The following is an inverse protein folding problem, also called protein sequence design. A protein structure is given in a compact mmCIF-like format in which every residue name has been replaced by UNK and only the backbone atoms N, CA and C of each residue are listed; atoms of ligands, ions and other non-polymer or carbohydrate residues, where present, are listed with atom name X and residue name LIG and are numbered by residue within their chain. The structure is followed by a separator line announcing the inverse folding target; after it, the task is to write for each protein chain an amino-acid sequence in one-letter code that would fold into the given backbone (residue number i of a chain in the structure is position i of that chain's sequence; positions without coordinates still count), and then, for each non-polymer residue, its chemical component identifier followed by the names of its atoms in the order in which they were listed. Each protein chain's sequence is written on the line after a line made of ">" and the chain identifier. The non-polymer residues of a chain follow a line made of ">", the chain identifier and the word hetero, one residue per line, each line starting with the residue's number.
data_IF_496899729400
#
_entry.id   IF_496899729400
#
_cell.length_a   1.000
_cell.length_b   1.000
_cell.length_c   1.000
_cell.angle_alpha   90.00
_cell.angle_beta   90.00
_cell.angle_gamma   90.00
#
_symmetry.space_group_name_H-M   'P 1'
#
loop_
_entity.id
_entity.type
_entity.pdbx_description
1 polymer ?
#
# COMPACT_ATOMS: atom_id res chain seq x y z
N UNK A 1 -7.78 21.59 -2.29
CA UNK A 1 -7.06 21.06 -2.85
C UNK A 1 -5.75 22.12 -3.16
N UNK A 2 -4.55 21.72 -2.82
CA UNK A 2 -3.42 22.44 -2.31
C UNK A 2 -3.25 23.62 -3.80
N UNK A 3 -2.79 24.52 -2.98
CA UNK A 3 -2.44 25.67 -3.71
C UNK A 3 -0.69 25.58 -3.80
N UNK A 4 -0.07 25.74 -4.78
CA UNK A 4 1.72 25.11 -4.77
C UNK A 4 2.17 26.94 -4.86
N UNK A 5 2.70 27.28 -4.27
CA UNK A 5 3.20 28.62 -3.96
C UNK A 5 3.94 29.05 -5.11
N UNK A 6 4.65 30.09 -5.75
CA UNK A 6 5.63 29.89 -6.79
C UNK A 6 5.69 29.70 -7.68
N UNK A 7 4.23 29.76 -8.35
CA UNK A 7 4.15 28.46 -9.71
C UNK A 7 3.31 29.31 -10.57
N UNK A 8 3.10 30.80 -10.21
CA UNK A 8 2.34 31.42 -10.81
C UNK A 8 3.09 32.20 -12.10
N UNK A 9 2.07 32.02 -13.47
CA UNK A 9 2.83 32.46 -14.43
C UNK A 9 3.55 31.30 -15.02
N UNK A 10 4.61 30.23 -14.28
CA UNK A 10 4.97 29.31 -14.62
C UNK A 10 4.97 28.42 -15.89
N UNK A 11 5.83 28.08 -16.81
CA UNK A 11 5.28 26.97 -17.89
C UNK A 11 5.66 25.28 -17.06
N UNK A 12 4.99 24.68 -17.06
CA UNK A 12 4.91 23.56 -16.24
C UNK A 12 4.21 22.04 -17.17
N UNK A 13 5.44 21.48 -17.38
CA UNK A 13 4.55 20.50 -18.09
C UNK A 13 4.46 19.06 -17.15
N UNK A 14 3.21 18.22 -17.70
CA UNK A 14 2.83 16.93 -16.93
C UNK A 14 2.49 16.08 -17.77
N UNK A 15 3.30 14.79 -17.55
CA UNK A 15 2.81 13.82 -18.25
C UNK A 15 2.58 12.69 -17.69
N UNK A 16 1.17 12.19 -18.01
CA UNK A 16 0.62 11.32 -17.44
C UNK A 16 -0.69 12.09 -17.17
N UNK A 17 -2.07 11.50 -17.45
CA UNK A 17 -3.28 12.40 -16.63
C UNK A 17 -4.22 11.10 -16.31
N UNK A 18 -3.56 9.85 -15.63
CA UNK A 18 -4.66 8.97 -14.87
C UNK A 18 -5.04 9.95 -13.63
N UNK A 19 -5.00 8.65 -12.31
CA UNK A 19 -5.68 9.03 -11.34
C UNK A 19 -5.17 10.38 -10.43
N UNK A 20 -3.43 10.13 -10.37
CA UNK A 20 -2.60 11.40 -9.62
C UNK A 20 -2.18 12.04 -10.80
N UNK A 21 -2.51 12.46 -12.32
CA UNK A 21 -2.18 13.54 -12.82
C UNK A 21 -3.01 14.16 -13.25
N UNK A 22 -4.36 13.81 -13.74
CA UNK A 22 -5.64 15.20 -13.32
C UNK A 22 -5.73 16.19 -12.18
N UNK A 23 -5.83 15.55 -10.92
CA UNK A 23 -5.44 16.34 -10.01
C UNK A 23 -4.64 17.33 -9.83
N UNK A 24 -3.00 16.91 -10.54
CA UNK A 24 -1.90 17.59 -10.03
C UNK A 24 -2.06 18.67 -11.66
N UNK A 25 -2.60 18.45 -12.22
CA UNK A 25 -2.89 19.79 -13.75
C UNK A 25 -3.94 20.70 -13.04
N UNK A 26 -5.17 20.15 -12.30
CA UNK A 26 -5.56 21.17 -11.65
C UNK A 26 -5.09 21.69 -10.15
N UNK A 27 -4.35 21.44 -9.75
CA UNK A 27 -3.52 21.86 -8.56
C UNK A 27 -2.95 23.33 -8.91
N UNK A 28 -1.62 22.75 -10.31
CA UNK A 28 -1.10 23.59 -11.38
C UNK A 28 -1.68 24.57 -11.15
N UNK A 29 -3.05 24.85 -12.48
CA UNK A 29 -3.88 25.27 -13.21
C UNK A 29 -4.49 26.42 -12.00
N UNK A 30 -4.88 25.58 -10.88
CA UNK A 30 -5.46 26.78 -9.91
C UNK A 30 -4.25 27.83 -9.04
N UNK A 31 -3.20 27.48 -9.44
CA UNK A 31 -1.96 28.06 -8.80
C UNK A 31 -1.44 29.06 -9.73
N UNK A 32 -2.00 29.56 -10.96
CA UNK A 32 -1.58 30.02 -11.67
C UNK A 32 -0.75 29.81 -12.88
N UNK A 33 -0.36 28.27 -13.21
CA UNK A 33 0.79 28.10 -13.69
C UNK A 33 -0.17 28.04 -15.01
N UNK A 34 0.77 27.90 -15.93
CA UNK A 34 0.54 27.70 -17.49
C UNK A 34 1.09 25.69 -17.98
N UNK A 35 0.06 25.24 -17.69
CA UNK A 35 0.23 23.90 -17.71
C UNK A 35 0.05 23.03 -19.47
N UNK A 36 1.59 22.45 -19.96
CA UNK A 36 1.50 21.67 -21.42
C UNK A 36 1.20 19.96 -20.58
N UNK A 37 -0.12 19.78 -20.35
CA UNK A 37 -0.54 18.16 -20.06
C UNK A 37 -0.43 17.12 -21.46
N UNK A 38 0.13 16.13 -20.97
CA UNK A 38 0.00 15.03 -22.04
C UNK A 38 -0.54 13.43 -21.20
N UNK A 39 -0.97 12.95 -22.55
CA UNK A 39 -1.05 11.32 -21.70
C UNK A 39 -0.76 10.22 -23.28
N UNK A 40 -0.26 8.94 -23.25
CA UNK A 40 -0.01 8.62 -24.39
C UNK A 40 -1.62 8.01 -24.70
N UNK A 41 -2.28 7.80 -24.05
CA UNK A 41 -3.81 7.33 -23.93
C UNK A 41 -4.50 8.57 -24.42
N UNK A 42 -5.07 8.15 -25.60
CA UNK A 42 -6.33 8.82 -26.14
C UNK A 42 -7.29 9.17 -25.68
N UNK A 43 -8.00 8.00 -24.58
CA UNK A 43 -8.93 8.23 -23.43
C UNK A 43 -8.57 8.90 -22.68
N UNK A 44 -7.67 9.15 -21.83
CA UNK A 44 -7.52 10.35 -20.39
C UNK A 44 -7.50 11.86 -21.30
N UNK A 45 -6.56 11.86 -22.92
CA UNK A 45 -6.23 13.10 -23.55
C UNK A 45 -7.79 13.78 -23.31
N UNK A 46 -8.52 12.89 -24.11
CA UNK A 46 -9.82 13.50 -24.32
C UNK A 46 -10.89 13.90 -23.04
N UNK A 47 -10.58 13.03 -22.21
CA UNK A 47 -11.51 13.67 -20.81
C UNK A 47 -10.68 14.86 -19.81
N UNK A 48 -9.17 14.95 -20.38
CA UNK A 48 -8.23 15.93 -19.83
C UNK A 48 -9.19 17.54 -20.97
N UNK A 49 -9.03 17.30 -22.06
CA UNK A 49 -9.51 18.24 -23.28
C UNK A 49 -11.30 18.54 -22.89
N UNK A 50 -11.69 17.56 -22.71
CA UNK A 50 -13.43 17.59 -22.03
C UNK A 50 -13.49 19.04 -20.91
N UNK A 51 -12.43 18.66 -19.88
CA UNK A 51 -12.27 19.41 -18.97
C UNK A 51 -11.63 20.89 -19.17
N UNK A 52 -11.32 21.10 -20.27
CA UNK A 52 -10.91 22.32 -20.77
C UNK A 52 -9.26 22.47 -20.06
N UNK A 53 -8.84 21.61 -19.83
CA UNK A 53 -7.30 21.39 -19.98
C UNK A 53 -6.73 21.38 -20.91
N UNK A 54 -5.12 22.49 -21.17
CA UNK A 54 -4.36 22.16 -22.48
C UNK A 54 -3.96 21.20 -22.67
N UNK A 55 -4.15 20.40 -23.49
CA UNK A 55 -3.31 18.97 -23.99
C UNK A 55 -2.60 19.46 -25.28
N UNK A 56 -1.48 19.33 -24.64
CA UNK A 56 -0.43 19.42 -26.12
C UNK A 56 0.88 18.12 -26.18
N UNK A 57 1.23 18.02 -27.09
CA UNK A 57 2.32 16.97 -27.34
C UNK A 57 3.31 17.17 -27.06
N UNK A 58 4.02 16.84 -25.73
CA UNK A 58 5.26 16.89 -25.21
C UNK A 58 6.71 16.77 -25.37
N UNK A 59 6.58 15.86 -26.79
CA UNK A 59 7.46 15.50 -27.77
C UNK A 59 7.82 16.79 -28.84
N UNK A 60 6.75 17.58 -29.24
CA UNK A 60 6.54 18.49 -30.34
C UNK A 60 6.86 19.95 -29.96
N UNK A 61 6.20 19.84 -28.36
CA UNK A 61 6.02 21.39 -27.85
C UNK A 61 7.63 21.68 -27.87
N UNK A 62 7.50 22.93 -27.58
CA UNK A 62 8.57 24.00 -27.33
C UNK A 62 8.74 24.18 -26.12
N UNK A 63 9.84 23.39 -25.07
CA UNK A 63 10.44 23.27 -23.59
C UNK A 63 11.19 24.72 -23.65
N UNK A 64 10.88 25.68 -23.54
CA UNK A 64 12.00 26.57 -23.34
C UNK A 64 11.05 27.77 -22.09
N UNK A 65 11.60 28.09 -20.90
CA UNK A 65 11.03 28.48 -19.78
C UNK A 65 9.93 27.33 -19.39
N UNK A 66 9.99 25.87 -19.82
CA UNK A 66 9.59 24.76 -18.81
C UNK A 66 11.19 24.12 -17.88
N UNK A 67 10.57 24.52 -16.80
CA UNK A 67 11.79 23.86 -15.40
C UNK A 67 11.51 22.96 -14.93
N UNK A 68 10.56 21.84 -15.34
CA UNK A 68 9.86 21.29 -14.72
C UNK A 68 9.26 20.07 -15.37
N UNK A 69 9.16 18.89 -15.02
CA UNK A 69 8.40 18.10 -15.38
C UNK A 69 7.69 17.16 -14.52
N UNK A 70 6.24 17.12 -14.33
CA UNK A 70 5.79 16.83 -13.59
C UNK A 70 5.27 15.09 -14.23
N UNK A 71 5.76 13.76 -13.33
CA UNK A 71 5.58 12.90 -14.31
C UNK A 71 4.92 11.55 -13.54
N UNK A 72 4.13 11.21 -13.81
CA UNK A 72 3.17 10.14 -13.15
C UNK A 72 4.14 8.63 -12.56
N UNK A 73 4.10 8.30 -11.27
CA UNK A 73 5.00 7.27 -11.40
C UNK A 73 5.11 6.16 -11.70
N UNK A 74 4.10 5.79 -12.49
CA UNK A 74 4.02 4.42 -13.29
C UNK A 74 5.09 4.76 -14.75
N UNK A 75 4.83 5.52 -15.36
CA UNK A 75 6.00 6.13 -16.52
C UNK A 75 7.62 6.24 -15.67
N UNK A 76 8.24 5.04 -16.55
CA UNK A 76 9.58 4.98 -16.27
C UNK A 76 10.58 6.46 -16.87
N UNK A 77 11.63 7.12 -16.02
CA UNK A 77 12.03 8.34 -16.40
C UNK A 77 13.88 7.41 -16.69
N UNK A 78 14.48 7.29 -16.07
CA UNK A 78 15.11 5.69 -16.55
C UNK A 78 14.94 4.33 -17.16
N UNK A 79 15.24 3.91 -16.24
CA UNK A 79 15.09 2.45 -16.21
C UNK A 79 13.43 1.82 -16.52
N UNK A 80 12.89 0.38 -17.67
CA UNK A 80 14.47 0.06 -18.34
C UNK A 80 14.81 0.57 -19.57
N UNK A 81 13.90 2.02 -19.78
CA UNK A 81 14.21 3.07 -20.95
C UNK A 81 13.21 3.76 -20.54
N UNK A 82 13.98 4.69 -20.69
CA UNK A 82 12.93 6.32 -19.84
C UNK A 82 12.58 6.54 -21.49
N UNK A 83 11.12 6.97 -20.74
CA UNK A 83 10.03 7.57 -21.90
C UNK A 83 10.92 8.74 -22.49
N UNK A 84 9.96 8.64 -23.81
CA UNK A 84 10.87 9.58 -24.71
C UNK A 84 10.79 11.34 -24.17
N UNK A 85 9.42 11.90 -23.44
CA UNK A 85 9.45 12.75 -22.94
C UNK A 85 10.24 13.18 -21.61
N UNK A 86 10.80 12.22 -20.67
CA UNK A 86 11.76 12.15 -19.62
C UNK A 86 12.91 12.54 -20.22
N UNK A 87 13.21 12.22 -21.46
CA UNK A 87 14.61 12.39 -21.98
C UNK A 87 14.86 13.61 -22.45
N UNK A 88 13.57 14.22 -23.13
CA UNK A 88 13.20 15.60 -23.86
C UNK A 88 13.66 16.90 -22.58
N UNK A 89 12.63 16.13 -21.37
CA UNK A 89 13.15 17.52 -20.53
C UNK A 89 14.12 17.36 -19.70
N UNK A 90 15.03 16.25 -19.73
CA UNK A 90 16.85 16.21 -19.43
C UNK A 90 17.46 17.50 -20.86
N UNK A 91 16.73 17.43 -21.70
CA UNK A 91 17.63 17.76 -22.81
C UNK A 91 16.94 19.34 -22.66
N UNK A 92 15.99 19.77 -21.92
CA UNK A 92 15.79 21.03 -21.70
C UNK A 92 16.13 21.23 -20.22
N UNK A 93 17.09 20.57 -19.27
CA UNK A 93 17.40 20.89 -18.17
C UNK A 93 16.15 20.91 -17.21
N UNK A 94 15.09 20.81 -17.39
CA UNK A 94 13.89 20.59 -16.49
C UNK A 94 14.29 19.60 -15.40
N UNK A 95 14.06 19.69 -14.44
CA UNK A 95 13.67 18.86 -13.09
C UNK A 95 12.45 17.86 -13.33
N UNK A 96 12.77 16.35 -13.05
CA UNK A 96 11.57 15.47 -13.03
C UNK A 96 10.88 15.15 -11.99
N UNK A 97 10.05 15.60 -11.78
CA UNK A 97 9.23 15.25 -9.97
C UNK A 97 8.40 14.45 -9.79
N UNK A 98 7.49 14.29 -8.77
CA UNK A 98 5.95 14.01 -9.19
C UNK A 98 5.30 14.47 -7.95
N UNK A 99 3.63 14.14 -8.37
CA UNK A 99 3.06 14.60 -7.31
C UNK A 99 3.16 15.43 -6.08
N UNK A 100 4.10 13.79 -5.10
CA UNK A 100 4.03 14.06 -3.79
C UNK A 100 4.97 15.28 -3.50
N UNK A 101 6.14 15.48 -4.29
CA UNK A 101 7.35 16.57 -4.45
C UNK A 101 6.44 17.84 -4.26
N UNK A 102 5.66 18.27 -5.23
CA UNK A 102 4.91 19.68 -5.54
C UNK A 102 3.86 19.43 -4.30
N UNK A 103 3.35 18.50 -3.68
CA UNK A 103 2.85 18.86 -2.09
C UNK A 103 4.17 19.18 -1.02
N UNK A 104 5.76 18.74 -1.20
CA UNK A 104 6.27 19.01 -0.15
C UNK A 104 6.40 20.57 -0.66
N UNK A 105 6.64 20.83 -1.41
CA UNK A 105 6.99 22.46 -2.12
C UNK A 105 5.94 23.11 -1.80
N UNK A 106 4.32 22.69 -1.44
CA UNK A 106 3.37 23.80 -1.11
C UNK A 106 3.48 23.74 0.38
N UNK A 107 3.49 22.44 1.05
CA UNK A 107 3.62 22.75 2.52
C UNK A 107 4.68 22.19 3.04
N UNK A 108 5.73 22.97 3.29
CA UNK A 108 7.22 23.05 3.36
C UNK A 108 7.12 22.94 4.97
N UNK A 109 5.99 23.07 5.82
CA UNK A 109 6.08 23.50 7.16
C UNK A 109 5.33 21.84 8.01
N UNK A 110 4.53 21.41 7.17
CA UNK A 110 4.32 20.30 7.38
C UNK A 110 4.34 19.05 8.14
N UNK A 111 3.90 18.23 9.21
CA UNK A 111 4.97 17.40 9.23
C UNK A 111 3.84 15.72 8.43
N UNK A 112 5.11 15.16 8.29
CA UNK A 112 5.15 14.31 7.57
C UNK A 112 5.76 12.50 7.98
N UNK A 113 5.10 11.93 7.90
CA UNK A 113 4.80 10.22 7.93
C UNK A 113 4.79 9.92 6.64
N UNK A 114 6.29 9.00 6.33
CA UNK A 114 6.09 8.15 5.08
C UNK A 114 6.67 6.78 5.41
N UNK A 115 5.25 6.35 4.64
CA UNK A 115 6.10 4.57 5.09
C UNK A 115 5.95 3.58 3.38
N UNK A 116 7.27 3.30 3.60
CA UNK A 116 7.51 1.94 2.56
C UNK A 116 7.89 1.09 2.77
N UNK A 117 8.19 0.14 1.96
CA UNK A 117 8.78 -1.66 2.18
C UNK A 117 8.02 -1.97 0.78
N UNK A 118 8.22 -3.27 1.06
CA UNK A 118 7.88 -4.11 -0.15
C UNK A 118 6.76 -4.47 0.13
N UNK A 119 6.12 -5.45 1.17
CA UNK A 119 5.10 -5.57 2.09
C UNK A 119 4.83 -5.26 3.17
N UNK A 120 2.92 -4.77 3.41
CA UNK A 120 2.62 -3.96 4.81
C UNK A 120 2.71 -2.55 4.80
N UNK A 121 2.62 -1.76 3.85
CA UNK A 121 3.00 -0.16 3.62
C UNK A 121 1.40 0.41 3.43
N UNK A 122 0.41 -0.09 2.81
CA UNK A 122 -1.19 0.10 3.05
C UNK A 122 -1.65 -0.04 4.71
N UNK A 123 -1.64 -1.40 4.83
CA UNK A 123 -1.93 -1.71 6.06
C UNK A 123 -1.34 -0.25 7.22
N UNK A 124 -0.21 -0.67 7.25
CA UNK A 124 0.83 0.57 8.50
C UNK A 124 0.51 1.96 7.97
N UNK A 125 0.24 2.12 6.48
CA UNK A 125 -0.59 3.60 6.45
C UNK A 125 -1.66 3.75 7.20
N UNK A 126 -2.82 3.14 6.85
CA UNK A 126 -3.83 3.10 7.42
C UNK A 126 -3.95 3.25 8.78
N UNK A 127 -3.06 2.34 9.62
CA UNK A 127 -3.04 1.74 10.89
C UNK A 127 -2.70 3.20 11.56
N UNK A 128 -1.33 3.69 11.20
CA UNK A 128 -0.87 4.77 11.60
C UNK A 128 -1.80 6.34 11.74
N UNK A 129 -2.46 6.28 10.70
CA UNK A 129 -3.89 7.34 10.46
C UNK A 129 -4.69 6.95 11.35
N UNK A 130 -4.83 5.74 11.34
CA UNK A 130 -6.46 5.97 12.45
C UNK A 130 -5.95 5.91 13.91
N UNK A 131 -4.43 5.52 14.50
CA UNK A 131 -3.95 5.75 15.77
C UNK A 131 -3.91 7.82 15.48
N UNK A 132 -3.65 7.84 14.78
CA UNK A 132 -3.54 9.22 14.86
C UNK A 132 -4.82 10.13 14.75
N UNK A 133 -5.81 9.84 14.12
CA UNK A 133 -6.85 10.43 14.44
C UNK A 133 -7.59 10.19 15.13
N UNK A 134 -7.84 9.45 15.96
CA UNK A 134 -8.10 9.08 17.05
C UNK A 134 -7.54 9.44 18.64
N UNK A 135 -6.22 9.98 18.49
CA UNK A 135 -5.71 10.93 19.15
C UNK A 135 -5.80 12.09 19.02
N UNK A 136 -6.93 12.32 18.17
CA UNK A 136 -7.63 14.18 17.80
C UNK A 136 -6.77 14.59 16.86
N UNK A 137 -5.51 14.62 16.18
CA UNK A 137 -4.83 14.67 15.47
C UNK A 137 -5.48 15.28 14.04
N UNK A 138 -4.58 16.33 13.16
CA UNK A 138 -5.78 16.84 12.18
C UNK A 138 -4.49 15.99 11.35
N UNK A 139 -4.75 14.95 10.18
CA UNK A 139 -4.04 14.56 9.47
C UNK A 139 -5.27 14.36 7.75
N UNK A 140 -4.08 14.21 6.75
CA UNK A 140 -4.46 13.66 5.79
C UNK A 140 -3.83 12.42 5.04
N UNK A 141 -4.47 11.47 4.22
CA UNK A 141 -3.85 10.02 3.96
C UNK A 141 -3.78 9.91 2.77
N UNK A 142 -2.77 9.46 2.32
CA UNK A 142 -2.79 9.02 0.99
C UNK A 142 -1.48 8.78 0.31
N UNK A 143 -0.58 9.07 -0.97
CA UNK A 143 0.15 8.72 -1.83
C UNK A 143 0.25 7.75 -3.02
N UNK A 144 0.54 6.82 -2.62
CA UNK A 144 0.02 5.33 -3.41
C UNK A 144 -0.64 4.19 -2.82
N UNK A 145 -1.68 5.18 -2.08
CA UNK A 145 -3.00 4.91 -1.19
C UNK A 145 -3.75 6.09 -0.99
N UNK A 146 -5.29 5.47 -1.44
CA UNK A 146 -6.05 6.73 -1.14
C UNK A 146 -5.75 7.83 -2.44
N UNK A 147 -6.53 9.34 -2.15
CA UNK A 147 -6.86 9.77 -2.65
C UNK A 147 -5.65 10.65 -3.35
N UNK A 148 -5.51 11.05 -4.51
CA UNK A 148 -4.29 12.13 -5.12
C UNK A 148 -3.84 13.29 -3.76
N UNK A 149 -2.33 13.16 -3.67
CA UNK A 149 -1.99 14.02 -2.48
C UNK A 149 -2.11 15.43 -2.85
N UNK A 150 -2.22 15.93 -4.18
CA UNK A 150 -2.34 17.94 -4.73
C UNK A 150 -4.14 17.98 -4.08
N UNK A 151 -5.09 16.42 -4.31
CA UNK A 151 -6.63 16.76 -3.46
C UNK A 151 -6.81 16.90 -2.65
N UNK A 152 -5.73 16.88 -1.24
CA UNK A 152 -5.79 17.44 0.09
C UNK A 152 -6.13 18.90 0.27
N UNK A 153 -6.76 18.73 1.60
CA UNK A 153 -6.69 19.93 2.24
C UNK A 153 -5.46 20.60 2.44
N UNK A 154 -4.69 21.96 2.48
CA UNK A 154 -3.96 22.15 2.85
C UNK A 154 -4.12 22.45 4.59
N UNK A 155 -3.24 21.85 5.72
CA UNK A 155 -3.16 21.33 6.99
C UNK A 155 -2.09 22.36 7.75
N UNK A 156 -1.11 22.82 6.89
CA UNK A 156 -0.04 23.67 7.69
C UNK A 156 0.76 23.48 8.39
N UNK A 157 1.38 24.11 9.60
CA UNK A 157 2.54 23.66 10.15
C UNK A 157 2.15 22.21 11.44
N UNK A 158 0.93 22.67 12.14
CA UNK A 158 0.30 21.32 13.11
C UNK A 158 -0.26 19.96 12.16
N UNK A 159 -0.35 20.41 10.46
CA UNK A 159 -1.21 19.06 10.37
C UNK A 159 0.17 18.23 9.78
N UNK A 160 -0.65 17.29 9.50
CA UNK A 160 0.44 15.45 9.63
C UNK A 160 -0.43 14.98 8.47
N UNK A 161 0.92 15.01 7.20
CA UNK A 161 0.69 13.61 5.75
C UNK A 161 0.92 13.23 6.33
N UNK A 162 0.04 11.70 6.18
CA UNK A 162 0.47 9.88 5.97
C UNK A 162 0.64 9.48 4.66
N UNK A 163 1.85 9.05 4.32
CA UNK A 163 2.10 9.09 2.88
C UNK A 163 2.41 7.95 2.74
N UNK A 164 1.76 6.59 2.00
CA UNK A 164 2.34 5.58 1.75
C UNK A 164 3.10 5.84 0.59
N UNK A 165 4.34 5.86 0.32
CA UNK A 165 5.25 5.53 -1.43
C UNK A 165 6.12 4.62 -1.38
N UNK A 166 5.58 4.57 -2.79
CA UNK A 166 6.22 3.78 -3.76
C UNK A 166 7.91 3.74 -3.91
N UNK A 167 8.83 2.82 -4.49
CA UNK A 167 10.13 3.52 -4.95
C UNK A 167 10.05 4.01 -5.86
N UNK A 168 9.07 3.80 -7.37
CA UNK A 168 8.75 5.16 -8.08
C UNK A 168 8.48 6.42 -7.64
N UNK A 169 7.51 6.66 -6.45
CA UNK A 169 7.41 8.14 -6.26
C UNK A 169 8.79 8.88 -5.45
N UNK A 170 9.16 7.83 -4.28
CA UNK A 170 10.24 8.14 -3.89
C UNK A 170 12.01 8.76 -4.93
N UNK A 171 12.19 8.18 -6.02
CA UNK A 171 13.12 8.65 -7.13
C UNK A 171 12.83 9.70 -7.42
N UNK A 172 11.75 10.29 -7.22
CA UNK A 172 11.29 11.57 -8.13
C UNK A 172 10.80 12.74 -6.71
N UNK A 173 10.64 12.48 -5.71
CA UNK A 173 10.48 13.38 -4.28
C UNK A 173 12.28 14.02 -4.12
N UNK A 174 11.75 15.15 -3.77
CA UNK A 174 13.60 15.60 -3.47
C UNK A 174 12.65 16.88 -2.32
N UNK A 175 11.29 17.32 -2.45
CA UNK A 175 11.02 18.38 -1.57
C UNK A 175 10.72 18.36 -0.24
N UNK A 176 10.10 16.87 0.28
CA UNK A 176 9.56 16.53 1.28
C UNK A 176 10.87 15.71 2.34
N UNK A 177 11.13 16.09 3.58
CA UNK A 177 11.60 15.54 4.71
C UNK A 177 10.73 15.09 5.84
N UNK A 178 11.03 13.77 5.71
CA UNK A 178 10.00 12.54 6.77
C UNK A 178 10.17 13.32 8.10
N UNK A 179 9.64 13.45 8.94
CA UNK A 179 9.59 13.84 10.38
C UNK A 179 9.30 12.25 10.73
N UNK A 180 9.28 11.24 10.67
CA UNK A 180 8.65 9.99 10.63
C UNK A 180 9.30 9.17 9.56
N UNK A 181 10.28 8.04 9.03
CA UNK A 181 10.01 7.45 7.90
C UNK A 181 10.38 6.15 8.59
N UNK A 182 9.53 5.38 7.79
CA UNK A 182 9.24 4.23 8.08
C UNK A 182 10.02 2.92 6.81
N UNK A 183 10.33 2.22 6.90
CA UNK A 183 10.85 1.18 5.65
C UNK A 183 10.97 0.19 6.73
N UNK A 184 9.43 -0.92 6.18
CA UNK A 184 9.13 -1.91 7.04
C UNK A 184 9.85 -3.50 6.36
N UNK A 185 10.52 -3.72 5.02
CA UNK A 185 11.26 -4.99 4.61
C UNK A 185 11.31 -4.37 2.80
N UNK A 186 12.46 -5.34 2.31
CA UNK A 186 12.52 -5.78 1.44
C UNK A 186 12.97 -6.59 1.08
N UNK A 187 12.43 -7.11 -0.23
CA UNK A 187 12.52 -8.10 -0.90
C UNK A 187 12.14 -8.59 -2.59
N UNK A 188 13.10 -9.03 -3.79
CA UNK A 188 13.36 -8.75 -5.08
C UNK A 188 11.53 -8.47 -5.19
N UNK A 189 11.62 -7.16 -5.99
CA UNK A 189 9.97 -6.69 -6.33
C UNK A 189 10.63 -5.63 -7.59
N UNK A 190 9.91 -5.55 -8.58
CA UNK A 190 10.11 -4.15 -9.56
C UNK A 190 11.46 -4.04 -9.64
N UNK A 191 12.39 -5.55 -10.40
CA UNK A 191 13.69 -5.56 -10.58
C UNK A 191 13.54 -4.70 -12.50
N UNK A 192 12.62 -4.90 -13.16
CA UNK A 192 12.32 -5.13 -14.35
C UNK A 192 12.76 -3.39 -14.54
N UNK A 193 11.97 -1.99 -13.70
CA UNK A 193 12.11 -1.46 -13.58
C UNK A 193 13.40 -0.35 -12.61
N UNK A 194 14.02 -1.54 -11.47
CA UNK A 194 14.99 -0.22 -10.78
C UNK A 194 16.77 -1.38 -11.32
N UNK A 195 16.65 -1.89 -11.66
CA UNK A 195 17.69 -2.89 -12.77
C UNK A 195 18.41 -4.03 -11.79
N UNK A 196 18.42 -4.16 -10.75
CA UNK A 196 18.45 -5.04 -9.34
C UNK A 196 17.84 -4.59 -8.22
N UNK A 197 18.18 -5.36 -7.43
CA UNK A 197 17.83 -5.48 -5.89
C UNK A 197 18.51 -4.28 -4.98
N UNK A 198 19.75 -3.77 -5.28
CA UNK A 198 20.23 -2.66 -4.67
C UNK A 198 19.81 -1.27 -5.17
N UNK A 199 19.36 -1.27 -6.55
CA UNK A 199 18.87 0.13 -6.95
C UNK A 199 17.18 0.12 -6.56
N UNK A 200 16.61 -0.98 -6.22
CA UNK A 200 15.59 -1.01 -5.21
C UNK A 200 15.71 -0.41 -4.05
N UNK A 201 16.34 -1.40 -3.30
CA UNK A 201 16.79 -0.51 -2.01
C UNK A 201 17.38 1.10 -2.19
N UNK A 202 18.05 1.32 -2.98
CA UNK A 202 18.50 2.61 -2.59
C UNK A 202 17.42 3.82 -3.26
N UNK A 203 16.22 3.09 -3.81
CA UNK A 203 14.73 3.86 -4.25
C UNK A 203 14.31 4.29 -3.31
N UNK A 204 14.08 2.92 -1.97
CA UNK A 204 13.03 3.27 -1.04
C UNK A 204 14.03 4.01 0.01
N UNK A 205 15.64 4.18 0.49
CA UNK A 205 15.98 4.71 1.05
C UNK A 205 16.22 5.95 0.78
N UNK A 206 15.91 6.75 -0.04
CA UNK A 206 15.45 8.22 -0.16
C UNK A 206 14.52 8.56 0.96
N UNK A 207 13.62 7.77 1.35
CA UNK A 207 12.45 7.79 2.26
C UNK A 207 13.18 8.51 3.60
N UNK A 208 14.78 8.68 3.80
CA UNK A 208 15.30 9.01 4.44
C UNK A 208 15.91 10.02 4.22
N UNK A 209 15.77 10.68 3.20
CA UNK A 209 16.39 11.91 2.81
C UNK A 209 15.96 13.40 3.91
N UNK A 210 16.51 14.75 3.28
CA UNK A 210 16.58 15.55 3.70
C UNK A 210 17.17 16.08 4.98
N UNK A 211 16.91 17.34 5.30
CA UNK A 211 17.20 18.12 6.48
C UNK A 211 16.77 18.41 7.95
N UNK A 212 15.84 17.69 7.95
CA UNK A 212 14.91 18.16 9.08
C UNK A 212 15.61 17.94 10.09
N UNK A 213 15.91 18.74 11.54
CA UNK A 213 16.74 18.52 12.82
C UNK A 213 16.31 16.87 13.81
N UNK A 214 15.03 16.62 13.55
CA UNK A 214 14.65 15.33 14.75
C UNK A 214 13.70 14.28 13.68
N UNK A 215 14.69 13.53 12.98
CA UNK A 215 14.04 12.37 12.37
C UNK A 215 13.67 11.47 13.18
N UNK A 216 12.91 10.81 13.03
CA UNK A 216 12.80 9.29 13.17
C UNK A 216 12.81 8.21 12.38
N UNK A 217 14.00 7.15 11.96
CA UNK A 217 13.52 6.23 10.94
C UNK A 217 13.14 4.95 12.00
N UNK A 218 12.02 4.29 11.40
CA UNK A 218 11.79 3.40 12.06
C UNK A 218 11.66 2.00 10.65
N UNK A 219 12.73 1.26 10.89
CA UNK A 219 13.63 0.22 10.34
C UNK A 219 12.83 -1.30 10.68
N UNK A 220 12.17 -2.02 9.73
CA UNK A 220 12.19 -3.77 9.48
C UNK A 220 13.72 -4.15 10.75
N UNK A 221 13.66 -5.05 11.07
CA UNK A 221 14.80 -5.64 11.39
C UNK A 221 14.76 -7.11 11.03
N UNK A 222 13.56 -7.61 9.76
CA UNK A 222 13.48 -9.14 9.62
C UNK A 222 13.87 -9.71 8.23
N UNK A 223 14.58 -8.65 7.73
CA UNK A 223 15.46 -9.24 6.50
C UNK A 223 16.65 -8.33 6.54
N UNK A 224 17.58 -8.42 5.46
CA UNK A 224 19.33 -7.95 5.39
C UNK A 224 19.17 -6.82 5.29
N UNK A 225 18.69 -6.55 4.31
CA UNK A 225 18.70 -5.46 3.18
C UNK A 225 17.90 -4.57 4.41
N UNK A 226 16.78 -4.35 5.11
CA UNK A 226 16.74 -3.12 6.22
C UNK A 226 17.42 -3.01 7.68
N UNK A 227 18.16 -4.29 7.75
CA UNK A 227 19.30 -3.83 9.00
C UNK A 227 20.61 -3.97 8.52
N UNK A 228 20.67 -3.71 6.89
CA UNK A 228 22.18 -2.84 6.50
C UNK A 228 21.67 -1.29 6.43
N UNK A 229 20.42 -0.68 5.67
CA UNK A 229 20.40 0.51 5.51
C UNK A 229 20.02 0.81 7.07
N UNK A 230 19.49 0.36 8.10
CA UNK A 230 19.26 0.72 9.45
C UNK A 230 21.45 0.90 10.26
N UNK A 231 21.80 -0.24 9.86
CA UNK A 231 23.41 0.38 10.13
C UNK A 231 24.03 1.63 9.19
N UNK A 232 23.60 1.64 7.82
CA UNK A 232 24.20 2.82 7.43
C UNK A 232 23.59 4.05 8.03
N UNK A 233 22.35 4.52 8.86
CA UNK A 233 21.61 5.10 8.95
C UNK A 233 21.83 5.90 10.94
N UNK A 234 22.88 4.70 11.56
CA UNK A 234 22.48 4.64 12.63
C UNK A 234 23.38 6.42 13.35
N UNK A 235 24.54 7.07 12.60
CA UNK A 235 25.20 7.68 12.90
C UNK A 235 24.47 9.14 12.58
N UNK A 236 23.40 9.57 12.07
CA UNK A 236 22.43 10.28 11.50
C UNK A 236 21.29 10.26 12.18
N UNK A 237 20.43 9.63 12.63
CA UNK A 237 19.07 9.82 12.69
C UNK A 237 18.73 8.54 13.81
N UNK A 238 17.65 9.06 14.66
CA UNK A 238 16.73 8.34 15.56
C UNK A 238 16.80 7.30 15.20
N UNK A 239 17.16 5.88 15.44
CA UNK A 239 16.25 4.69 14.62
C UNK A 239 15.67 3.78 15.86
N UNK A 240 14.40 3.28 15.55
CA UNK A 240 13.47 2.24 16.63
C UNK A 240 13.41 1.36 15.26
N UNK A 241 13.99 0.06 15.61
CA UNK A 241 14.01 -0.89 14.89
C UNK A 241 12.70 -1.79 15.28
N UNK A 242 11.96 -2.63 14.49
CA UNK A 242 10.71 -3.38 14.32
C UNK A 242 11.02 -4.82 14.13
N UNK A 243 10.22 -5.53 14.58
CA UNK A 243 10.66 -7.13 14.25
C UNK A 243 9.28 -7.73 13.98
N UNK A 244 8.66 -8.82 13.69
CA UNK A 244 7.43 -9.36 13.89
C UNK A 244 7.97 -10.90 14.84
N UNK A 245 9.06 -11.03 15.29
CA UNK A 245 9.61 -11.72 16.51
C UNK A 245 9.36 -11.44 17.79
N UNK A 246 10.29 -11.81 18.43
CA UNK A 246 10.68 -11.22 20.17
C UNK A 246 11.71 -10.01 19.90
N UNK A 247 11.24 -8.88 20.46
CA UNK A 247 12.38 -7.50 20.17
C UNK A 247 13.42 -8.23 21.35
N UNK A 248 14.32 -7.31 20.55
CA UNK A 248 15.91 -7.14 21.44
C UNK A 248 15.50 -5.91 22.15
N UNK A 249 16.50 -6.22 22.63
CA UNK A 249 16.90 -4.28 23.12
C UNK A 249 17.15 -2.85 22.13
N UNK A 250 15.88 -1.97 22.84
CA UNK A 250 15.69 -1.09 21.41
C UNK A 250 15.28 -0.99 20.34
N UNK A 251 14.09 -2.10 20.66
CA UNK A 251 13.15 -2.21 19.56
C UNK A 251 11.82 -2.80 19.78
N UNK A 252 11.20 -2.67 19.06
CA UNK A 252 9.68 -3.07 19.40
C UNK A 252 9.33 -4.21 18.38
N UNK A 253 8.76 -5.26 18.88
CA UNK A 253 7.98 -6.35 18.03
C UNK A 253 7.14 -7.25 19.04
N UNK A 254 7.20 -8.26 18.50
CA UNK A 254 6.01 -9.24 19.18
C UNK A 254 6.43 -10.34 19.85
N UNK A 255 6.02 -10.53 20.99
CA UNK A 255 6.39 -11.76 21.97
C UNK A 255 5.24 -12.93 22.03
N UNK A 256 5.19 -13.94 21.42
CA UNK A 256 4.07 -14.36 21.23
C UNK A 256 2.92 -13.61 20.29
N UNK A 257 1.89 -13.30 21.09
CA UNK A 257 1.07 -12.57 20.40
C UNK A 257 0.97 -10.68 21.13
N UNK A 258 1.67 -11.13 22.25
CA UNK A 258 1.92 -9.61 23.04
C UNK A 258 2.66 -8.21 21.71
N UNK A 259 2.49 -7.57 21.72
CA UNK A 259 2.81 -6.34 21.02
C UNK A 259 3.95 -5.85 22.58
N UNK A 260 5.19 -5.50 22.18
CA UNK A 260 6.30 -5.61 23.37
C UNK A 260 7.19 -4.20 22.65
N UNK A 261 7.22 -3.01 23.64
CA UNK A 261 8.29 -2.21 23.61
C UNK A 261 8.86 -2.64 24.67
N UNK A 262 10.60 -2.67 23.59
CA UNK A 262 12.07 -2.51 24.57
C UNK A 262 12.67 -1.31 24.26
N UNK A 263 12.34 -0.08 23.84
CA UNK A 263 13.30 0.35 23.80
C UNK A 263 13.35 2.03 24.64
N UNK A 264 12.62 1.65 25.78
CA UNK A 264 13.27 1.93 27.51
C UNK A 264 13.66 1.14 28.25
N UNK A 265 14.26 1.62 29.75
CA UNK A 265 14.51 0.94 30.30
C UNK A 265 14.05 -0.09 30.60
N UNK A 266 12.99 -0.68 30.55
CA UNK A 266 12.11 -1.62 30.55
C UNK A 266 11.62 -1.87 29.86
N UNK A 267 11.07 -3.15 29.66
CA UNK A 267 9.88 -3.71 28.62
C UNK A 267 8.71 -3.40 28.92
N UNK A 268 7.56 -2.80 27.84
CA UNK A 268 6.54 -2.57 28.22
C UNK A 268 5.39 -3.79 27.02
N UNK A 269 4.69 -3.99 27.96
CA UNK A 269 3.60 -4.85 26.89
C UNK A 269 2.44 -3.69 26.62
N UNK A 270 2.69 -3.43 25.36
CA UNK A 270 1.65 -2.52 24.65
C UNK A 270 0.30 -2.53 24.58
N UNK A 271 -0.15 -4.49 23.50
CA UNK A 271 -1.00 -4.70 24.35
C UNK A 271 -1.25 -6.41 23.65
N UNK A 272 -2.07 -7.21 23.47
CA UNK A 272 -2.22 -7.86 23.19
C UNK A 272 -2.64 -8.46 21.97
N UNK A 273 -2.22 -8.69 20.46
CA UNK A 273 -2.87 -8.19 19.02
C UNK A 273 -4.03 -9.42 19.32
N UNK A 274 -4.55 -10.34 19.96
CA UNK A 274 -5.88 -10.88 19.82
C UNK A 274 -6.76 -9.94 19.87
N UNK A 275 -6.71 -9.26 20.71
CA UNK A 275 -7.70 -7.99 20.70
C UNK A 275 -7.80 -6.67 19.50
N UNK A 276 -6.76 -6.90 18.64
CA UNK A 276 -6.85 -6.55 17.40
C UNK A 276 -6.95 -7.01 16.24
N UNK A 277 -8.69 -7.58 16.26
CA UNK A 277 -9.04 -8.71 15.51
C UNK A 277 -8.79 -8.51 13.88
N UNK A 278 -8.54 -7.20 13.48
CA UNK A 278 -8.01 -6.88 12.20
C UNK A 278 -6.66 -6.39 11.48
N UNK A 279 -5.70 -7.02 12.69
CA UNK A 279 -4.34 -7.25 12.47
C UNK A 279 -3.74 -8.81 12.63
N UNK A 280 -4.44 -9.38 11.61
CA UNK A 280 -4.26 -11.16 11.90
C UNK A 280 -2.60 -11.37 11.41
N UNK A 281 -2.54 -12.54 12.11
CA UNK A 281 -0.92 -12.95 11.31
C UNK A 281 0.52 -12.05 11.79
N UNK A 282 1.09 -13.28 11.99
CA UNK A 282 2.48 -12.67 12.40
C UNK A 282 2.89 -11.30 11.46
N UNK A 283 2.77 -11.24 10.11
CA UNK A 283 2.95 -10.51 9.64
C UNK A 283 2.78 -8.85 10.02
N UNK A 284 1.28 -8.66 10.39
CA UNK A 284 0.77 -7.52 11.06
C UNK A 284 1.25 -7.41 12.39
N UNK A 285 2.07 -7.82 13.14
CA UNK A 285 2.63 -7.72 14.36
C UNK A 285 3.72 -6.75 13.54
N UNK A 286 4.69 -7.32 12.44
CA UNK A 286 5.65 -5.98 11.99
C UNK A 286 4.98 -5.10 11.87
N UNK A 287 3.51 -4.86 11.37
CA UNK A 287 3.18 -3.56 10.97
C UNK A 287 2.62 -2.84 12.42
N UNK A 288 1.87 -3.42 13.33
CA UNK A 288 1.20 -2.83 14.33
C UNK A 288 2.85 -2.43 15.49
N UNK A 289 3.87 -2.84 15.04
CA UNK A 289 5.50 -2.43 15.78
C UNK A 289 5.99 -1.05 14.97
N UNK A 290 5.77 -1.46 14.00
CA UNK A 290 5.81 0.34 12.85
C UNK A 290 5.07 1.20 13.12
N UNK A 291 3.79 0.74 13.42
CA UNK A 291 2.67 2.23 13.33
C UNK A 291 2.79 2.28 14.99
N UNK A 292 3.11 1.71 16.21
CA UNK A 292 3.18 2.06 17.10
C UNK A 292 4.83 2.79 17.40
N UNK A 293 5.52 2.85 16.95
CA UNK A 293 7.01 3.12 16.84
C UNK A 293 6.97 4.52 16.04
N UNK A 294 5.84 4.45 14.78
CA UNK A 294 5.94 5.93 14.44
C UNK A 294 5.16 7.11 14.98
N UNK A 295 3.92 6.00 15.86
CA UNK A 295 2.58 7.08 16.65
C UNK A 295 3.65 7.72 17.46
N UNK A 296 4.44 6.44 18.50
CA UNK A 296 5.11 7.23 19.97
C UNK A 296 6.14 8.59 19.20
N UNK A 297 6.72 8.74 18.17
CA UNK A 297 8.05 9.80 17.63
C UNK A 297 6.78 10.53 17.43
N UNK A 298 5.69 10.67 17.50
CA UNK A 298 4.68 11.71 17.14
C UNK A 298 4.03 12.17 18.55
N UNK A 299 4.67 11.99 19.46
CA UNK A 299 3.93 11.92 20.94
C UNK A 299 2.96 11.31 21.33
N UNK A 300 2.53 10.48 20.65
CA UNK A 300 0.78 9.64 21.09
C UNK A 300 1.54 8.78 22.57
N UNK A 301 0.64 8.57 23.29
CA UNK A 301 0.65 7.46 24.38
C UNK A 301 0.39 6.55 24.00
N UNK A 302 1.27 5.82 24.81
CA UNK A 302 1.20 3.86 24.65
C UNK A 302 -0.02 3.69 24.50
N UNK A 303 -0.70 4.26 25.50
CA UNK A 303 -2.13 3.60 26.07
C UNK A 303 -3.02 4.06 25.00
N UNK A 304 -3.22 5.31 24.50
CA UNK A 304 -3.74 5.35 23.46
C UNK A 304 -3.92 4.68 22.11
N UNK A 305 -2.00 4.70 21.69
CA UNK A 305 -2.21 4.07 20.82
C UNK A 305 -2.90 2.04 20.93
N UNK A 306 -2.72 1.71 22.06
CA UNK A 306 -3.23 0.45 22.11
C UNK A 306 -4.60 -0.06 21.99
N UNK A 307 -5.75 1.48 22.81
CA UNK A 307 -6.73 1.75 22.41
C UNK A 307 -7.18 1.63 21.08
N UNK A 308 -6.76 2.80 20.42
CA UNK A 308 -6.63 2.78 18.90
C UNK A 308 -6.63 1.53 17.69
N UNK A 309 -5.23 0.50 18.55
CA UNK A 309 -4.95 -0.94 17.99
C UNK A 309 -6.22 -1.59 17.72
N UNK A 310 -6.94 -1.77 18.94
CA UNK A 310 -8.30 -2.32 19.05
C UNK A 310 -9.55 -2.47 18.34
N UNK A 311 -9.56 -1.15 17.97
CA UNK A 311 -10.60 -0.40 17.36
C UNK A 311 -10.43 -0.39 15.58
N UNK A 312 -9.37 -0.75 15.26
CA UNK A 312 -8.66 -0.38 13.94
C UNK A 312 -9.47 -1.42 13.26
N UNK A 313 -10.12 -1.00 12.12
CA UNK A 313 -10.23 -1.79 10.59
C UNK A 313 -9.91 -1.58 9.78
N UNK A 314 -9.03 -3.03 8.67
CA UNK A 314 -8.51 -3.20 7.91
C UNK A 314 -8.93 -2.21 6.56
N UNK A 315 -8.20 -2.16 5.82
CA UNK A 315 -8.97 -1.52 4.52
C UNK A 315 -9.80 -2.50 3.86
N UNK A 316 -10.57 -2.08 2.98
CA UNK A 316 -11.34 -2.54 2.08
C UNK A 316 -10.66 -3.35 0.91
N UNK A 317 -10.83 -4.45 1.05
CA UNK A 317 -10.52 -5.76 0.28
C UNK A 317 -8.89 -5.73 0.14
N UNK A 318 -8.59 -5.97 1.59
CA UNK A 318 -7.39 -6.66 2.19
C UNK A 318 -7.49 -6.81 3.67
N UNK A 319 -7.08 -8.31 3.24
CA UNK A 319 -7.87 -9.19 4.96
C UNK A 319 -8.96 -8.81 5.52
N UNK A 320 -9.59 -8.14 4.62
CA UNK A 320 -11.24 -7.17 5.29
C UNK A 320 -11.56 -8.33 6.08
N UNK A 321 -12.13 -8.43 7.46
CA UNK A 321 -12.72 -9.22 8.16
C UNK A 321 -14.76 -8.33 8.13
N UNK A 322 -15.17 -9.24 6.69
CA UNK A 322 -16.52 -8.64 6.45
C UNK A 322 -17.68 -8.94 7.60
N UNK A 323 -18.14 -10.07 7.54
CA UNK A 323 -19.00 -10.93 8.96
C UNK A 323 -18.27 -11.64 9.84
N UNK A 324 -19.25 -12.11 10.87
CA UNK A 324 -19.22 -13.26 10.72
C UNK A 324 -20.68 -13.85 11.28
N UNK A 325 -20.88 -14.78 10.42
CA UNK A 325 -22.33 -15.73 10.14
C UNK A 325 -22.32 -16.90 11.02
N UNK A 326 -22.94 -17.35 11.93
CA UNK A 326 -23.01 -18.74 12.19
C UNK A 326 -21.45 -19.55 13.34
N UNK A 327 -20.88 -18.13 13.40
CA UNK A 327 -19.56 -18.43 14.28
C UNK A 327 -18.79 -18.57 12.67
N UNK A 328 -18.72 -18.23 11.91
CA UNK A 328 -17.95 -18.80 10.25
C UNK A 328 -17.50 -17.15 10.25
N UNK A 329 -16.39 -16.80 10.09
CA UNK A 329 -15.36 -15.54 10.05
C UNK A 329 -15.17 -15.44 7.93
N UNK A 330 -15.88 -14.43 7.87
CA UNK A 330 -15.72 -13.85 6.05
C UNK A 330 -14.48 -12.90 6.09
N UNK A 331 -13.83 -13.22 5.55
CA UNK A 331 -12.18 -12.81 4.84
C UNK A 331 -12.42 -12.20 3.61
N UNK A 332 -12.20 -10.68 3.24
CA UNK A 332 -11.95 -10.41 2.01
C UNK A 332 -10.76 -9.70 2.01
N UNK A 333 -10.26 -10.47 0.71
CA UNK A 333 -8.48 -10.26 0.19
C UNK A 333 -8.70 -10.10 -1.16
N UNK A 334 -9.63 -9.65 -1.95
CA UNK A 334 -10.25 -9.73 -3.11
C UNK A 334 -8.83 -8.66 -3.87
N UNK A 335 -7.94 -8.02 -3.37
CA UNK A 335 -6.75 -7.14 -3.68
C UNK A 335 -5.72 -8.42 -4.10
N UNK A 336 -5.26 -9.39 -3.82
CA UNK A 336 -4.53 -10.61 -3.31
C UNK A 336 -4.49 -11.01 -4.81
N UNK A 337 -4.10 -10.29 -5.54
CA UNK A 337 -4.14 -10.58 -7.08
C UNK A 337 -3.11 -11.45 -7.90
N UNK A 338 -2.33 -11.71 -7.05
CA UNK A 338 -0.80 -12.85 -7.48
C UNK A 338 -1.02 -14.29 -6.13
N UNK A 339 -0.51 -15.60 -6.56
CA UNK A 339 -0.49 -16.28 -5.37
C UNK A 339 0.68 -15.65 -4.68
N UNK A 340 1.70 -14.74 -4.76
CA UNK A 340 2.79 -14.48 -4.05
C UNK A 340 1.79 -13.20 -2.36
N UNK A 341 0.73 -12.68 -3.09
CA UNK A 341 -0.10 -12.00 -2.47
C UNK A 341 -0.82 -12.95 -1.45
N UNK A 342 -1.34 -13.60 -1.78
CA UNK A 342 -2.37 -14.85 -1.00
C UNK A 342 -1.59 -15.74 -0.32
N UNK A 343 -0.18 -15.83 -0.38
CA UNK A 343 0.33 -16.60 0.67
C UNK A 343 0.63 -15.71 2.21
N UNK A 344 0.57 -14.02 1.78
CA UNK A 344 -0.39 -13.47 3.11
C UNK A 344 -1.27 -13.71 4.10
N UNK A 345 -2.52 -14.04 3.04
CA UNK A 345 -3.59 -13.97 3.69
C UNK A 345 -3.67 -15.65 4.55
N UNK A 346 -2.99 -16.79 3.96
CA UNK A 346 -3.10 -17.79 4.04
C UNK A 346 -2.03 -18.02 5.67
N UNK A 347 -0.87 -17.12 5.80
CA UNK A 347 -0.14 -17.29 6.75
C UNK A 347 -1.41 -16.78 7.88
N UNK A 348 -1.83 -15.74 7.55
CA UNK A 348 -2.88 -15.38 8.67
C UNK A 348 -3.76 -16.40 9.63
N UNK A 349 -3.75 -17.28 8.99
CA UNK A 349 -4.88 -18.54 9.82
C UNK A 349 -4.33 -19.69 9.80
N UNK A 350 -5.21 -20.80 10.80
CA UNK A 350 -4.65 -21.82 10.91
C UNK A 350 -5.33 -22.92 9.56
N UNK A 351 -6.38 -22.59 9.06
CA UNK A 351 -7.35 -23.43 8.97
C UNK A 351 -8.12 -22.65 7.74
N UNK A 352 -8.16 -22.96 6.19
CA UNK A 352 -9.56 -21.61 5.57
C UNK A 352 -9.95 -22.71 4.66
N UNK A 353 -11.43 -21.97 4.44
CA UNK A 353 -11.94 -22.60 3.27
C UNK A 353 -11.79 -21.58 1.86
N UNK A 354 -10.88 -21.98 0.84
CA UNK A 354 -10.48 -21.07 0.13
C UNK A 354 -11.35 -20.26 -0.80
N UNK A 355 -11.33 -19.49 -1.60
CA UNK A 355 -12.22 -18.81 -2.63
C UNK A 355 -10.69 -18.44 -3.48
N UNK A 356 -10.53 -19.21 -4.92
CA UNK A 356 -9.70 -18.40 -5.53
C UNK A 356 -10.23 -18.70 -7.41
N UNK A 357 -9.72 -18.13 -7.92
CA UNK A 357 -9.74 -17.43 -9.27
C UNK A 357 -10.05 -16.52 -9.57
N UNK A 358 -9.82 -16.44 -11.17
CA UNK A 358 -10.02 -15.02 -12.07
C UNK A 358 -8.95 -15.19 -13.41
N UNK A 359 -8.31 -13.75 -13.67
CA UNK A 359 -7.84 -14.42 -14.66
C UNK A 359 -6.16 -14.47 -14.37
N UNK A 360 -5.50 -15.32 -14.76
CA UNK A 360 -4.24 -16.00 -14.71
C UNK A 360 -3.41 -14.96 -14.84
N UNK A 361 -2.13 -14.90 -14.35
CA UNK A 361 -1.08 -14.11 -15.20
C UNK A 361 0.59 -15.39 -15.46
N UNK A 362 0.03 -16.28 -15.33
CA UNK A 362 0.81 -17.03 -16.25
C UNK A 362 2.00 -16.99 -15.30
N UNK A 363 2.22 -16.69 -14.12
CA UNK A 363 3.08 -17.10 -13.39
C UNK A 363 3.45 -18.49 -12.15
N UNK A 364 2.60 -19.37 -13.15
CA UNK A 364 2.29 -20.50 -11.62
C UNK A 364 1.83 -20.28 -10.36
N UNK A 365 1.73 -21.24 -9.46
CA UNK A 365 1.37 -21.58 -8.64
C UNK A 365 2.13 -21.83 -7.27
N UNK A 366 3.34 -21.60 -7.25
CA UNK A 366 4.70 -22.68 -6.82
C UNK A 366 4.41 -21.70 -5.06
N UNK A 367 4.54 -20.61 -5.09
CA UNK A 367 4.82 -20.00 -4.01
C UNK A 367 3.85 -20.69 -2.57
N UNK A 368 2.81 -21.02 -3.36
CA UNK A 368 0.98 -21.39 -2.10
C UNK A 368 2.00 -22.94 -2.13
N UNK A 369 2.65 -23.25 -2.28
CA UNK A 369 3.39 -25.16 -1.77
C UNK A 369 3.45 -25.10 -0.66
N UNK A 370 4.14 -24.40 0.28
CA UNK A 370 4.46 -24.30 2.11
C UNK A 370 3.26 -24.33 2.54
N UNK A 371 2.23 -23.69 2.15
CA UNK A 371 0.94 -23.50 2.71
C UNK A 371 -0.48 -23.95 2.39
N UNK A 372 -0.12 -24.91 1.37
CA UNK A 372 -1.06 -25.79 1.12
C UNK A 372 -1.78 -26.38 2.25
N UNK A 373 -1.21 -26.78 3.13
CA UNK A 373 -1.62 -27.66 4.65
C UNK A 373 -2.94 -26.84 4.98
N UNK A 374 -3.01 -25.72 5.04
CA UNK A 374 -3.78 -24.54 5.32
C UNK A 374 -5.00 -24.72 5.29
N UNK A 375 -5.22 -24.84 3.56
CA UNK A 375 -6.44 -25.21 2.64
C UNK A 375 -7.11 -26.37 3.00
N UNK A 376 -8.79 -26.39 3.62
CA UNK A 376 -9.37 -27.63 4.17
C UNK A 376 -10.04 -27.89 2.85
N UNK A 377 -10.48 -27.24 1.81
CA UNK A 377 -11.36 -26.84 0.68
C UNK A 377 -10.87 -25.69 0.15
N UNK A 378 -11.08 -25.55 -0.85
CA UNK A 378 -11.17 -24.58 -2.60
C UNK A 378 -12.26 -24.56 -3.14
N UNK A 379 -12.76 -23.31 -3.20
CA UNK A 379 -14.08 -23.24 -4.20
C UNK A 379 -13.36 -22.05 -5.60
N UNK A 380 -13.02 -22.52 -6.41
CA UNK A 380 -13.10 -21.93 -7.70
C UNK A 380 -14.08 -21.25 -8.70
N UNK A 381 -13.59 -20.04 -9.16
CA UNK A 381 -14.23 -19.26 -9.46
C UNK A 381 -13.43 -18.28 -10.77
N UNK A 382 -14.33 -18.27 -11.76
CA UNK A 382 -12.86 -17.72 -13.43
C UNK A 382 -12.62 -18.59 -13.97
N UNK A 383 -12.06 -17.62 -14.43
CA UNK A 383 -11.20 -18.49 -16.04
C UNK A 383 -10.23 -19.42 -15.36
N UNK A 384 -9.19 -19.08 -14.74
CA UNK A 384 -8.11 -19.47 -13.88
C UNK A 384 -8.83 -21.20 -12.93
N UNK A 385 -9.83 -21.16 -13.01
CA UNK A 385 -10.80 -22.23 -12.04
C UNK A 385 -9.84 -23.37 -12.07
N UNK A 386 -9.68 -23.99 -13.96
CA UNK A 386 -9.31 -25.01 -14.18
C UNK A 386 -7.73 -25.48 -13.94
N UNK A 387 -7.10 -24.42 -14.55
CA UNK A 387 -5.68 -24.44 -13.99
C UNK A 387 -5.23 -24.47 -12.32
N UNK A 388 -5.97 -23.45 -11.40
CA UNK A 388 -5.52 -24.08 -10.25
C UNK A 388 -6.38 -24.91 -9.35
N UNK A 389 -7.31 -26.09 -10.20
CA UNK A 389 -7.62 -27.37 -10.07
C UNK A 389 -6.80 -28.24 -10.21
N UNK A 390 -6.12 -28.34 -11.51
CA UNK A 390 -4.80 -28.86 -11.69
C UNK A 390 -3.54 -28.86 -10.59
N UNK A 391 -3.04 -27.94 -10.69
CA UNK A 391 -2.52 -27.21 -9.56
C UNK A 391 -2.58 -28.07 -8.20
N UNK A 392 -3.74 -28.02 -7.65
CA UNK A 392 -4.55 -28.52 -6.06
C UNK A 392 -4.33 -30.06 -5.95
N UNK A 393 -4.82 -30.49 -6.99
CA UNK A 393 -5.46 -32.14 -7.48
C UNK A 393 -4.02 -32.76 -6.90
N UNK A 394 -3.20 -32.36 -7.75
CA UNK A 394 -1.13 -32.68 -7.68
C UNK A 394 -1.30 -32.65 -6.26
N UNK A 395 -1.83 -32.15 -5.53
CA UNK A 395 -1.03 -31.82 -3.99
C UNK A 395 -2.08 -32.42 -3.18
N UNK A 396 -3.01 -32.90 -3.50
CA UNK A 396 -3.81 -33.27 -2.47
C UNK A 396 -5.23 -33.10 -2.08
N UNK A 397 -5.07 -31.18 -2.68
CA UNK A 397 -5.94 -30.60 -1.81
C UNK A 397 -7.08 -30.40 -2.66
N UNK A 398 -8.32 -30.85 -2.07
CA UNK A 398 -9.69 -30.78 -2.67
C UNK A 398 -10.35 -29.53 -3.19
N UNK A 399 -10.89 -29.77 -4.03
CA UNK A 399 -11.34 -28.04 -4.70
C UNK A 399 -12.58 -28.64 -5.60
N UNK A 400 -13.66 -27.47 -5.63
CA UNK A 400 -15.07 -27.62 -6.54
C UNK A 400 -14.76 -26.56 -7.44
N UNK A 401 -15.35 -26.73 -8.62
CA UNK A 401 -15.03 -25.50 -9.38
C UNK A 401 -16.80 -24.77 -8.85
N UNK A 402 -16.77 -23.83 -9.05
CA UNK A 402 -18.45 -23.23 -8.46
C UNK A 402 -18.33 -21.76 -9.31
N UNK A 403 -17.98 -21.38 -10.78
CA UNK A 403 -17.54 -20.98 -11.89
C UNK A 403 -17.85 -19.15 -11.06
N UNK A 404 -18.60 -18.57 -10.12
CA UNK A 404 -19.02 -17.33 -9.74
C UNK A 404 -18.69 -17.12 -8.23
N UNK A 405 -18.87 -16.08 -7.57
CA UNK A 405 -18.82 -15.77 -6.13
C UNK A 405 -20.29 -15.94 -5.42
N UNK A 406 -21.37 -15.96 -6.56
CA UNK A 406 -22.80 -16.57 -6.21
C UNK A 406 -22.69 -17.78 -5.55
N UNK A 407 -21.71 -18.21 -6.46
CA UNK A 407 -22.27 -19.81 -6.07
C UNK A 407 -20.96 -20.43 -5.33
N UNK A 408 -19.73 -19.88 -5.33
CA UNK A 408 -18.66 -20.06 -4.54
C UNK A 408 -19.18 -20.02 -2.57
N UNK A 409 -19.19 -18.79 -2.14
CA UNK A 409 -20.13 -18.34 -1.23
C UNK A 409 -21.10 -19.29 -0.64
N UNK A 410 -22.50 -19.08 -0.95
CA UNK A 410 -23.06 -20.46 -0.14
C UNK A 410 -22.32 -21.94 0.27
N UNK A 411 -21.85 -22.49 -1.04
CA UNK A 411 -21.40 -23.89 -0.75
C UNK A 411 -20.01 -23.68 0.26
N UNK A 412 -19.06 -22.99 0.43
CA UNK A 412 -18.27 -22.43 1.08
C UNK A 412 -18.54 -22.24 2.57
N UNK A 413 -20.06 -21.61 2.87
CA UNK A 413 -20.88 -21.35 4.10
C UNK A 413 -21.20 -22.69 4.65
N UNK A 414 -22.13 -23.49 3.51
CA UNK A 414 -22.08 -24.58 4.25
C UNK A 414 -21.46 -25.79 4.64
N UNK A 415 -19.93 -26.05 3.85
CA UNK A 415 -18.92 -26.35 4.03
C UNK A 415 -18.32 -26.17 5.76
N UNK A 416 -18.42 -25.04 5.69
CA UNK A 416 -17.88 -24.15 6.84
C UNK A 416 -18.54 -24.14 8.31
N UNK A 417 -20.06 -24.53 7.97
CA UNK A 417 -20.60 -24.70 9.30
C UNK A 417 -20.82 -26.57 9.30
N UNK A 418 -20.25 -26.79 8.65
CA UNK A 418 -20.32 -28.61 8.86
C UNK A 418 -19.61 -29.29 9.87
N UNK A 419 -19.78 -30.05 11.05
CA UNK A 419 -19.08 -30.55 11.95
C UNK A 419 -17.56 -30.49 11.77
N UNK A 420 -16.69 -30.95 10.72
CA UNK A 420 -15.46 -30.86 10.37
C UNK A 420 -15.08 -29.31 9.89
N UNK A 421 -16.08 -28.23 9.09
CA UNK A 421 -15.40 -27.37 8.37
C UNK A 421 -14.21 -26.37 9.32
N UNK A 422 -13.47 -25.74 8.56
CA UNK A 422 -12.55 -24.54 8.73
C UNK A 422 -13.80 -23.31 9.38
N UNK A 423 -13.70 -22.78 9.90
CA UNK A 423 -14.41 -21.34 10.35
C UNK A 423 -13.65 -20.24 9.63
N UNK A 424 -13.32 -20.43 8.72
CA UNK A 424 -12.43 -18.66 8.20
C UNK A 424 -12.90 -19.40 6.45
N UNK A 425 -13.80 -18.06 6.10
CA UNK A 425 -14.02 -18.15 4.57
C UNK A 425 -12.96 -17.39 4.11
N UNK A 426 -12.18 -17.39 3.06
CA UNK A 426 -11.17 -16.97 3.08
C UNK A 426 -11.33 -16.28 0.93
N UNK A 427 -11.44 -15.31 0.53
CA UNK A 427 -11.93 -14.66 -0.62
C UNK A 427 -10.23 -14.15 -0.68
N UNK A 428 -9.29 -15.13 -1.05
CA UNK A 428 -7.94 -14.41 -1.52
C UNK A 428 -7.66 -14.72 -2.92
N UNK A 429 -7.65 -14.13 -4.20
CA UNK A 429 -8.21 -14.51 -5.56
C UNK A 429 -7.17 -15.56 -5.97
N UNK A 430 -5.52 -14.85 -5.81
CA UNK A 430 -4.50 -15.26 -6.64
C UNK A 430 -4.02 -15.17 -7.42
N UNK A 431 -5.13 -14.48 -8.72
CA UNK A 431 -5.71 -14.32 -10.42
C UNK A 431 -5.87 -12.65 -9.77
N UNK A 432 -6.16 -12.06 -10.87
CA UNK A 432 -6.44 -10.71 -11.37
C UNK A 432 -8.29 -11.00 -11.43
N UNK A 433 -8.99 -10.07 -11.79
CA UNK A 433 -10.89 -9.89 -11.56
C UNK A 433 -10.83 -9.82 -12.82
N UNK A 434 -10.23 -9.50 -14.18
CA UNK A 434 -10.68 -8.69 -15.36
C UNK A 434 -11.30 -9.44 -16.30
N UNK A 435 -11.46 -11.09 -15.99
CA UNK A 435 -12.28 -12.08 -16.91
C UNK A 435 -14.11 -11.95 -16.37
N UNK A 436 -14.83 -11.64 -14.77
CA UNK A 436 -15.80 -11.00 -14.43
C UNK A 436 -16.37 -9.97 -14.03
N UNK A 437 -14.85 -9.07 -13.54
CA UNK A 437 -15.22 -8.23 -13.10
C UNK A 437 -14.14 -6.59 -13.81
N UNK A 438 -14.75 -5.96 -13.54
CA UNK A 438 -13.90 -4.12 -13.31
C UNK A 438 -12.82 -4.02 -13.23
N UNK A 439 -12.78 -4.83 -12.06
CA UNK A 439 -11.50 -3.97 -11.01
C UNK A 439 -11.99 -5.00 -9.77
N UNK A 440 -10.08 -5.79 -8.98
CA UNK A 440 -10.85 -6.35 -7.82
C UNK A 440 -11.62 -5.79 -6.49
N UNK A 441 -11.82 -4.61 -6.64
CA UNK A 441 -12.84 -3.41 -5.36
C UNK A 441 -14.30 -4.01 -6.24
N UNK A 442 -14.71 -4.14 -7.22
CA UNK A 442 -15.88 -5.01 -7.64
C UNK A 442 -15.91 -6.37 -7.23
N UNK A 443 -15.44 -7.30 -7.36
CA UNK A 443 -15.03 -8.36 -7.19
C UNK A 443 -14.95 -8.76 -5.43
N UNK A 444 -14.49 -7.73 -5.21
CA UNK A 444 -14.68 -7.60 -3.62
C UNK A 444 -15.79 -6.63 -2.96
N UNK A 445 -16.52 -6.34 -3.34
CA UNK A 445 -17.81 -5.49 -3.31
C UNK A 445 -18.80 -6.64 -3.43
N UNK A 446 -18.84 -7.47 -4.59
CA UNK A 446 -20.10 -8.45 -4.76
C UNK A 446 -19.49 -9.80 -3.69
N UNK A 447 -18.41 -10.41 -3.09
CA UNK A 447 -18.31 -10.86 -2.32
C UNK A 447 -18.90 -10.50 -0.76
N UNK A 448 -19.05 -9.15 -0.44
CA UNK A 448 -19.30 -8.19 0.77
C UNK A 448 -21.24 -8.76 0.63
N UNK A 449 -21.63 -8.36 -0.67
CA UNK A 449 -22.91 -8.52 -1.13
C UNK A 449 -23.56 -10.17 -0.68
N UNK A 450 -22.73 -11.13 -1.22
CA UNK A 450 -23.38 -12.40 -0.65
C UNK A 450 -22.94 -12.57 0.54
N UNK A 451 -21.92 -12.36 1.16
CA UNK A 451 -21.93 -12.50 2.56
C UNK A 451 -22.84 -11.73 3.37
N UNK A 452 -23.49 -10.46 3.18
CA UNK A 452 -24.32 -9.92 3.98
C UNK A 452 -25.82 -10.55 3.61
N UNK A 453 -26.19 -11.69 2.14
CA UNK A 453 -27.03 -12.38 2.22
C UNK A 453 -27.46 -13.90 3.20
N UNK A 454 -26.48 -14.26 3.06
CA UNK A 454 -26.23 -15.33 4.30
C UNK A 454 -26.87 -14.96 5.80
N UNK A 455 -26.50 -13.51 6.15
CA UNK A 455 -26.95 -13.12 7.91
C UNK A 455 -28.11 -12.47 7.26
N UNK A 456 -28.83 -12.03 6.64
CA UNK A 456 -30.53 -11.67 6.51
C UNK A 456 -31.24 -12.92 6.07
N UNK A 457 -30.82 -13.86 6.03
CA UNK A 457 -31.76 -15.43 6.10
C UNK A 457 -31.58 -15.80 7.54
N UNK A 458 -30.76 -16.12 8.58
CA UNK A 458 -30.52 -16.33 9.59
C UNK A 458 -31.91 -15.95 10.85
#
# INVERSE_FOLDING_TARGET
>A
MIRIPGYEHKRIAVMGLGVAGLPTVRALMASGAHVLAWDDGAESRNKAAAEGIPVVDLLSADWDGIDTLVLSPGIPHTFPKPHPVAERARKADAQIVCDVDLLGRAQPDAIYVGITGTNGKSTTTALIAHILASAGKTIEVGGNLGPPVLAFAPLGKNGIYVLEMSSYQLERTFSISFDVAVLLNVSPNHIDRHGDLAGYVAAKTRIFAGNRKKKTAVIGADDEETRRVADTLADRMHIVRVTREKPGPGMVGAEGTRLVDRTGDAPRIVLDLKDAPDLPGRHNAQNAAAAYAATRALGVAPEAIAAAMKTYRSLPHRLERVATVEGVTYVNDSKATSPEATVWALTSYDKVIWIAGGLSKEVGYDALIPYLPKIAHAFLIGKAAGEIAAFLGKHGIPATASETLERAVPAAHALATSAAGARVVLLSPACASFDQYHSFEKRGDDFRAHVKKLGAGA
#
